data_IF_801474046904
#
_entry.id   IF_801474046904
#
_cell.length_a   1.000
_cell.length_b   1.000
_cell.length_c   1.000
_cell.angle_alpha   90.00
_cell.angle_beta   90.00
_cell.angle_gamma   90.00
#
_symmetry.space_group_name_H-M   'P 1'
#
loop_
_entity.id
_entity.type
_entity.pdbx_description
1 polymer ?
#
# COMPACT_ATOMS: atom_id res chain seq x y z
N UNK A 1 -2.15 27.32 11.23
CA UNK A 1 -2.31 25.37 11.53
C UNK A 1 -1.06 25.12 11.83
N UNK A 2 -1.22 24.71 12.57
CA UNK A 2 -0.27 23.72 13.00
C UNK A 2 -0.31 22.52 12.24
N UNK A 3 0.38 21.79 11.25
CA UNK A 3 1.23 20.89 10.75
C UNK A 3 1.62 19.81 11.79
N UNK A 4 0.70 18.80 12.63
CA UNK A 4 1.60 17.95 13.29
C UNK A 4 2.06 16.60 12.00
N UNK A 5 3.37 17.39 12.10
CA UNK A 5 4.66 16.32 11.27
C UNK A 5 4.36 15.33 12.72
N UNK A 6 3.92 14.00 12.54
CA UNK A 6 4.26 13.07 13.47
C UNK A 6 5.53 12.34 12.93
N UNK A 7 6.81 12.59 12.78
CA UNK A 7 7.74 12.52 12.34
C UNK A 7 8.70 11.71 13.56
N UNK A 8 8.15 11.02 14.29
CA UNK A 8 8.78 10.27 15.58
C UNK A 8 9.51 9.11 15.01
N UNK A 9 10.35 9.71 14.95
CA UNK A 9 11.47 8.38 14.18
C UNK A 9 11.65 7.68 15.67
N UNK A 10 11.25 6.40 15.42
CA UNK A 10 11.94 5.57 16.44
C UNK A 10 13.33 4.85 16.20
N UNK A 11 14.09 5.52 17.15
CA UNK A 11 15.42 4.96 16.46
C UNK A 11 15.91 4.28 18.24
N UNK A 12 15.56 3.23 17.38
CA UNK A 12 16.02 1.82 18.03
C UNK A 12 17.81 1.70 17.66
N UNK A 13 18.34 2.03 19.41
CA UNK A 13 19.70 1.47 19.30
C UNK A 13 20.54 2.33 18.11
N UNK A 14 20.66 3.97 18.14
CA UNK A 14 21.85 4.04 17.53
C UNK A 14 23.27 4.41 18.22
N UNK A 15 23.97 3.54 17.61
CA UNK A 15 25.43 3.85 18.53
C UNK A 15 25.83 5.46 18.12
N UNK A 16 24.81 6.22 18.78
CA UNK A 16 25.40 7.70 18.60
C UNK A 16 26.79 8.13 19.37
N UNK A 17 28.34 8.13 18.46
CA UNK A 17 29.02 8.21 18.96
C UNK A 17 29.07 9.60 19.73
N UNK A 18 27.88 10.59 19.32
CA UNK A 18 27.57 11.80 19.50
C UNK A 18 26.10 12.14 19.72
N UNK A 19 26.43 12.78 20.95
CA UNK A 19 24.84 13.57 21.01
C UNK A 19 24.20 14.34 20.12
N UNK A 20 22.93 14.65 19.91
CA UNK A 20 22.34 15.59 18.99
C UNK A 20 22.03 16.72 19.61
N UNK A 21 22.72 17.55 18.82
CA UNK A 21 22.58 19.09 19.64
C UNK A 21 21.72 19.96 18.60
N UNK A 22 20.56 20.85 19.07
CA UNK A 22 20.19 22.19 17.92
C UNK A 22 20.90 22.77 17.28
N UNK A 23 22.35 22.72 17.98
CA UNK A 23 22.85 23.54 16.83
C UNK A 23 24.33 22.83 15.75
N UNK A 24 23.65 21.27 15.59
CA UNK A 24 24.46 20.62 14.92
C UNK A 24 24.07 20.20 13.43
N UNK A 25 25.10 20.43 12.34
CA UNK A 25 24.81 20.41 10.95
C UNK A 25 24.63 18.54 11.00
N UNK A 26 23.12 18.31 10.61
CA UNK A 26 22.81 17.26 10.52
C UNK A 26 22.76 16.44 8.96
N UNK A 27 23.24 14.72 8.69
CA UNK A 27 22.40 14.83 7.46
C UNK A 27 21.94 13.64 7.55
N UNK A 28 21.08 13.50 6.62
CA UNK A 28 19.60 11.97 6.12
C UNK A 28 20.91 11.24 5.43
N UNK A 29 20.82 10.27 5.80
CA UNK A 29 21.86 9.40 4.77
C UNK A 29 21.01 8.66 3.84
N UNK A 30 19.65 8.19 3.52
CA UNK A 30 19.11 7.62 2.34
C UNK A 30 19.26 8.63 1.12
N UNK A 31 18.69 9.86 1.50
CA UNK A 31 18.17 11.27 0.70
C UNK A 31 19.78 11.98 0.40
N UNK A 32 20.46 11.83 1.20
CA UNK A 32 21.73 12.99 0.85
C UNK A 32 21.43 14.71 1.96
N UNK A 33 20.37 14.58 2.07
CA UNK A 33 20.25 15.79 2.89
C UNK A 33 20.62 16.64 3.96
N UNK A 34 20.81 17.83 3.65
CA UNK A 34 21.61 18.04 5.26
C UNK A 34 20.68 19.34 5.73
N UNK A 35 20.67 19.53 6.92
CA UNK A 35 20.40 20.80 7.35
C UNK A 35 20.65 20.82 9.33
N UNK A 36 20.60 22.01 9.38
CA UNK A 36 20.46 22.14 11.01
C UNK A 36 19.05 22.06 11.62
N UNK A 37 19.04 21.21 12.82
CA UNK A 37 17.57 21.49 13.56
C UNK A 37 17.30 22.55 13.66
N UNK A 38 16.16 23.35 13.65
CA UNK A 38 15.53 24.33 14.08
C UNK A 38 15.41 23.91 15.46
N UNK A 39 14.73 22.69 16.25
CA UNK A 39 14.23 22.62 17.21
C UNK A 39 14.44 21.10 17.58
N UNK A 40 14.87 20.38 18.74
CA UNK A 40 14.73 19.32 19.21
C UNK A 40 13.96 19.15 20.52
N UNK A 41 13.30 17.87 20.81
CA UNK A 41 12.69 17.63 21.84
C UNK A 41 11.94 16.55 21.92
N UNK A 42 11.04 15.98 22.78
CA UNK A 42 10.24 14.51 23.11
C UNK A 42 9.02 15.56 23.55
N UNK A 43 7.94 14.75 23.14
CA UNK A 43 6.19 14.90 23.58
C UNK A 43 6.16 14.44 25.19
N UNK A 44 5.71 15.24 25.77
CA UNK A 44 4.83 15.08 27.68
C UNK A 44 3.49 15.48 27.48
N UNK A 45 2.17 15.69 27.14
CA UNK A 45 2.04 15.17 25.84
C UNK A 45 2.67 15.76 24.82
N UNK A 46 2.72 17.54 25.33
CA UNK A 46 3.03 18.52 24.08
C UNK A 46 4.39 18.54 24.05
N UNK A 47 4.75 19.07 22.77
CA UNK A 47 6.03 19.07 22.82
C UNK A 47 7.05 20.12 23.55
N UNK A 48 7.78 19.37 24.49
CA UNK A 48 9.40 19.95 24.94
C UNK A 48 10.66 20.03 24.88
N UNK A 49 10.56 20.94 24.32
CA UNK A 49 11.76 21.26 23.60
C UNK A 49 13.55 21.06 24.64
N UNK A 50 14.12 20.22 23.87
CA UNK A 50 15.83 20.06 24.87
C UNK A 50 16.79 20.64 24.14
N UNK A 51 17.39 20.83 24.55
CA UNK A 51 19.35 21.52 24.01
C UNK A 51 19.98 19.78 23.23
N UNK A 52 19.93 18.60 23.60
CA UNK A 52 20.58 17.35 23.21
C UNK A 52 19.10 16.26 23.29
N UNK A 53 19.48 15.60 22.54
CA UNK A 53 18.89 13.94 22.77
C UNK A 53 19.95 13.04 22.71
N UNK A 54 19.80 12.41 23.67
CA UNK A 54 20.82 11.30 23.97
C UNK A 54 20.69 9.60 23.43
N UNK A 55 21.54 9.13 23.55
CA UNK A 55 21.96 7.76 22.61
C UNK A 55 20.31 6.94 23.36
N UNK A 56 19.16 6.50 23.00
CA UNK A 56 18.02 5.41 23.43
C UNK A 56 17.34 6.53 24.14
N UNK A 57 16.96 7.82 23.69
CA UNK A 57 16.22 8.17 24.29
C UNK A 57 15.46 8.44 22.57
N UNK A 58 13.76 8.37 22.46
CA UNK A 58 12.70 9.02 21.79
C UNK A 58 12.18 10.35 21.86
N UNK A 59 12.87 11.13 20.69
CA UNK A 59 12.05 12.70 20.39
C UNK A 59 11.64 12.80 18.82
N UNK A 60 12.04 14.23 18.55
CA UNK A 60 11.31 14.64 17.60
C UNK A 60 12.72 15.76 16.94
N UNK A 61 12.75 15.97 15.59
CA UNK A 61 13.76 16.94 15.09
C UNK A 61 12.64 17.75 13.97
N UNK A 62 12.73 19.14 14.45
CA UNK A 62 12.02 19.71 13.66
C UNK A 62 13.59 20.42 12.46
N UNK A 63 13.31 20.06 11.20
CA UNK A 63 14.80 19.96 10.17
C UNK A 63 14.37 21.10 9.75
N UNK A 64 13.37 21.70 9.51
CA UNK A 64 13.66 23.05 8.41
C UNK A 64 13.32 22.98 6.93
N UNK A 65 13.56 21.42 6.58
CA UNK A 65 13.14 20.78 5.13
C UNK A 65 11.88 21.40 5.00
N UNK A 66 11.81 22.26 3.35
CA UNK A 66 10.60 22.23 2.60
C UNK A 66 10.03 21.36 2.06
N UNK A 67 10.74 20.08 1.77
CA UNK A 67 10.43 18.71 1.04
C UNK A 67 10.35 17.83 2.17
N UNK A 68 9.12 16.58 1.47
CA UNK A 68 9.22 15.40 2.53
C UNK A 68 10.11 14.54 2.00
N UNK A 69 10.18 14.88 1.16
CA UNK A 69 11.01 13.32 0.20
C UNK A 69 12.61 13.46 0.79
N UNK A 70 12.97 14.88 1.37
CA UNK A 70 13.91 15.09 1.89
C UNK A 70 14.33 14.33 2.81
N UNK A 71 13.41 14.28 3.95
CA UNK A 71 13.65 13.13 5.27
C UNK A 71 12.66 11.95 4.90
N UNK A 72 13.21 10.74 4.71
CA UNK A 72 12.41 9.74 4.51
C UNK A 72 11.75 8.65 5.56
N UNK A 73 10.49 8.40 6.12
CA UNK A 73 11.12 7.27 7.07
C UNK A 73 11.53 6.13 6.95
N UNK A 74 12.37 5.96 7.82
CA UNK A 74 13.10 3.93 8.25
C UNK A 74 14.65 5.38 7.36
N UNK A 75 14.75 6.63 7.43
CA UNK A 75 16.41 7.02 6.66
C UNK A 75 16.92 7.24 8.43
N UNK A 76 18.60 7.47 8.44
CA UNK A 76 19.17 7.44 9.85
C UNK A 76 19.89 8.37 9.45
N UNK A 77 19.60 9.24 10.45
CA UNK A 77 20.07 10.79 10.94
C UNK A 77 21.46 10.78 11.18
N UNK A 78 22.93 11.20 10.91
CA UNK A 78 23.90 11.53 11.24
C UNK A 78 24.16 12.75 11.42
N UNK A 79 25.40 13.04 11.95
CA UNK A 79 26.29 14.24 12.40
C UNK A 79 27.22 14.15 11.48
N UNK A 80 27.18 15.53 10.85
CA UNK A 80 27.64 15.88 9.83
C UNK A 80 29.38 15.83 10.37
N UNK A 81 29.78 16.10 11.27
CA UNK A 81 31.04 15.99 11.57
C UNK A 81 31.56 14.76 12.35
N UNK A 82 30.73 13.42 12.39
CA UNK A 82 31.29 12.29 12.95
C UNK A 82 30.28 11.50 12.17
N UNK A 83 29.99 11.32 10.99
CA UNK A 83 29.17 10.50 10.18
C UNK A 83 29.48 9.10 10.03
N UNK A 84 27.95 8.71 10.42
CA UNK A 84 28.00 6.87 10.33
C UNK A 84 28.18 6.73 8.90
N UNK A 85 29.20 5.42 9.08
CA UNK A 85 29.52 4.74 7.29
C UNK A 85 28.44 4.67 6.90
N UNK A 86 27.51 3.73 7.73
CA UNK A 86 26.26 3.01 7.17
C UNK A 86 24.97 3.14 7.85
N UNK A 87 23.73 3.05 7.04
CA UNK A 87 22.51 3.09 7.98
C UNK A 87 22.31 2.17 9.10
N UNK A 88 21.44 2.30 9.82
CA UNK A 88 20.71 1.60 10.53
C UNK A 88 20.01 0.42 9.73
N UNK A 89 20.48 -0.65 10.28
CA UNK A 89 20.06 -1.84 9.84
C UNK A 89 18.18 -2.15 9.85
N UNK A 90 17.83 -2.92 9.46
CA UNK A 90 16.20 -3.50 9.93
C UNK A 90 14.98 -2.03 9.17
N UNK A 91 15.44 -1.08 8.27
CA UNK A 91 14.40 -0.54 7.42
C UNK A 91 14.29 -0.32 6.16
N UNK A 92 13.17 -0.68 5.46
CA UNK A 92 12.50 -1.23 4.29
C UNK A 92 12.04 -0.28 3.96
N UNK A 93 12.44 0.57 2.75
CA UNK A 93 11.18 1.26 2.23
C UNK A 93 9.76 0.65 2.00
N UNK A 94 8.85 1.39 2.07
CA UNK A 94 7.41 0.96 2.62
C UNK A 94 6.82 0.82 0.79
N UNK A 95 6.98 -0.20 -0.34
CA UNK A 95 6.27 -0.85 -1.09
C UNK A 95 4.95 -0.42 -1.26
N UNK A 96 4.00 0.16 -1.98
CA UNK A 96 2.26 -0.55 -2.46
C UNK A 96 2.36 -1.32 -3.02
N UNK A 97 1.15 -2.06 -2.00
CA UNK A 97 0.78 -3.45 -2.87
C UNK A 97 -0.72 -3.43 -3.74
N UNK A 98 -1.19 -2.25 -3.01
CA UNK A 98 -2.81 -2.14 -3.43
C UNK A 98 -2.72 -0.87 -4.48
N UNK A 99 -3.15 -0.85 -5.36
CA UNK A 99 -3.27 0.33 -6.24
C UNK A 99 -4.95 0.57 -6.94
N UNK A 100 -5.07 1.79 -6.34
CA UNK A 100 -6.39 1.94 -7.26
C UNK A 100 -6.21 3.68 -7.65
N UNK A 101 -7.32 3.54 -8.96
CA UNK A 101 -7.27 5.41 -9.05
C UNK A 101 -8.11 6.04 -8.64
N UNK A 102 -8.01 7.29 -7.82
CA UNK A 102 -9.02 7.97 -7.18
C UNK A 102 -9.49 9.54 -8.04
N UNK A 103 -10.15 9.09 -8.33
CA UNK A 103 -11.26 10.49 -9.17
C UNK A 103 -11.97 11.42 -8.40
N UNK A 104 -11.75 12.82 -8.46
CA UNK A 104 -13.12 13.76 -8.12
C UNK A 104 -14.37 13.28 -8.97
N UNK A 105 -15.38 13.15 -8.39
CA UNK A 105 -16.96 13.66 -8.86
C UNK A 105 -17.07 14.85 -10.02
N UNK A 106 -16.40 15.38 -9.63
CA UNK A 106 -16.45 16.59 -10.75
C UNK A 106 -15.61 17.08 -11.23
N UNK A 107 -14.52 17.47 -12.31
CA UNK A 107 -13.67 17.84 -12.87
C UNK A 107 -13.00 18.98 -12.68
N UNK A 108 -13.96 19.89 -12.26
CA UNK A 108 -13.51 20.94 -11.48
C UNK A 108 -13.20 20.62 -9.92
N UNK A 109 -13.12 19.82 -9.32
CA UNK A 109 -12.29 19.37 -7.89
C UNK A 109 -10.82 18.55 -8.39
N UNK A 110 -10.56 18.44 -9.39
CA UNK A 110 -9.12 17.74 -9.63
C UNK A 110 -8.30 18.50 -9.25
N UNK A 111 -7.82 20.28 -9.33
CA UNK A 111 -6.74 20.48 -8.54
C UNK A 111 -6.82 20.57 -6.72
N UNK A 112 -8.17 20.54 -6.47
CA UNK A 112 -7.96 20.11 -5.29
C UNK A 112 -7.84 18.88 -4.45
N UNK A 113 -8.13 18.03 -5.22
CA UNK A 113 -7.49 16.73 -5.42
C UNK A 113 -6.37 16.60 -5.18
N UNK A 114 -5.56 17.10 -6.06
CA UNK A 114 -4.22 17.23 -6.47
C UNK A 114 -3.27 17.84 -4.32
N UNK A 115 -3.92 19.12 -4.22
CA UNK A 115 -3.42 20.00 -2.82
C UNK A 115 -3.91 18.80 -1.74
N UNK A 116 -4.76 18.20 -1.85
CA UNK A 116 -5.36 17.66 -0.85
C UNK A 116 -4.31 16.05 -0.58
N UNK A 117 -4.35 15.31 -1.77
CA UNK A 117 -3.45 14.33 -1.80
C UNK A 117 -1.58 14.81 -1.36
N UNK A 118 -0.96 16.11 -1.69
CA UNK A 118 -0.20 16.42 -1.52
C UNK A 118 -0.18 16.70 -0.10
N UNK A 119 -0.80 17.04 0.56
CA UNK A 119 -1.23 17.90 1.87
C UNK A 119 -1.18 16.04 2.85
N UNK A 120 -2.17 15.18 2.36
CA UNK A 120 -1.93 13.81 3.19
C UNK A 120 -0.71 13.47 3.18
N UNK A 121 -0.13 13.60 1.53
CA UNK A 121 1.44 12.46 2.09
C UNK A 121 2.24 13.55 2.78
N UNK A 122 2.17 14.52 2.89
CA UNK A 122 3.01 15.23 4.21
C UNK A 122 3.34 13.91 5.38
N UNK A 123 1.77 13.78 5.83
CA UNK A 123 1.39 13.08 6.86
C UNK A 123 1.68 11.67 6.82
N UNK A 124 1.43 10.67 5.46
CA UNK A 124 1.55 9.79 5.43
C UNK A 124 2.57 9.46 4.22
N UNK A 125 4.12 9.14 4.18
CA UNK A 125 4.71 9.02 3.19
C UNK A 125 4.67 7.75 2.69
N UNK A 126 3.73 6.69 3.12
CA UNK A 126 3.75 5.25 2.65
C UNK A 126 2.66 5.23 1.38
N UNK A 127 1.60 5.67 1.45
CA UNK A 127 1.12 6.11 -0.25
C UNK A 127 1.71 6.77 -1.23
N UNK A 128 1.91 6.14 -2.43
CA UNK A 128 2.11 6.91 -4.03
C UNK A 128 0.78 7.65 -4.52
N UNK A 129 0.93 8.76 -4.92
CA UNK A 129 -0.02 8.82 -6.10
C UNK A 129 1.02 9.55 -7.54
N UNK A 130 0.03 9.38 -8.65
CA UNK A 130 0.35 9.90 -10.02
C UNK A 130 -0.42 10.07 -10.84
N UNK A 131 -0.48 11.33 -11.61
CA UNK A 131 -1.68 11.80 -12.44
C UNK A 131 -2.20 10.60 -13.41
N UNK A 132 -3.41 10.31 -13.49
CA UNK A 132 -3.94 9.59 -14.45
C UNK A 132 -4.90 10.08 -14.60
N UNK A 133 -5.89 9.69 -15.90
CA UNK A 133 -7.00 9.82 -16.65
C UNK A 133 -7.71 8.41 -17.36
N UNK A 134 -8.68 9.03 -16.75
CA UNK A 134 -9.89 8.18 -17.66
C UNK A 134 -10.92 8.31 -18.38
N UNK A 135 -11.08 7.44 -19.68
CA UNK A 135 -12.27 7.98 -20.51
C UNK A 135 -13.45 8.50 -20.33
N UNK A 136 -13.97 7.49 -18.89
CA UNK A 136 -14.86 7.79 -18.59
C UNK A 136 -15.01 8.72 -17.40
N UNK A 137 -14.29 8.39 -16.08
CA UNK A 137 -14.00 9.41 -15.13
C UNK A 137 -12.92 10.91 -15.85
N UNK A 138 -12.94 10.96 -16.09
CA UNK A 138 -11.65 11.94 -16.42
C UNK A 138 -10.46 12.35 -15.83
N UNK A 139 -9.79 13.07 -15.31
CA UNK A 139 -8.56 12.86 -14.90
C UNK A 139 -8.58 13.00 -12.83
N UNK A 140 -8.01 12.16 -12.78
CA UNK A 140 -7.72 11.61 -11.77
C UNK A 140 -6.27 11.47 -11.02
N UNK A 141 -5.73 10.43 -10.46
CA UNK A 141 -4.63 10.50 -9.65
C UNK A 141 -4.41 8.38 -9.39
N UNK A 142 -3.74 7.90 -9.51
CA UNK A 142 -2.76 6.66 -9.70
C UNK A 142 -2.54 6.47 -9.11
N UNK A 143 -2.99 5.50 -7.27
CA UNK A 143 -2.86 5.85 -6.12
C UNK A 143 -2.20 4.85 -5.52
N UNK A 144 -1.06 4.30 -4.93
CA UNK A 144 -0.93 2.96 -4.66
C UNK A 144 -0.44 2.97 -2.83
N UNK A 145 -0.95 1.72 -2.35
CA UNK A 145 -1.43 1.70 -0.97
C UNK A 145 -0.67 0.17 -0.61
N UNK A 146 -0.60 0.45 0.45
CA UNK A 146 0.28 -0.41 1.67
C UNK A 146 -0.92 -1.81 1.59
N UNK A 147 -2.06 -1.66 1.29
CA UNK A 147 -3.53 -2.72 1.68
C UNK A 147 -4.61 -2.15 1.62
N UNK A 148 -5.54 -2.95 1.48
CA UNK A 148 -7.00 -2.30 1.67
C UNK A 148 -7.28 -1.22 2.36
N UNK A 149 -7.54 -1.74 3.72
CA UNK A 149 -7.44 -0.46 4.91
C UNK A 149 -6.72 0.39 4.89
N UNK A 150 -5.56 0.84 4.10
CA UNK A 150 -4.58 2.16 4.23
C UNK A 150 -5.71 2.42 2.94
N UNK A 151 -5.95 2.12 2.15
CA UNK A 151 -6.93 2.81 0.61
C UNK A 151 -8.31 3.17 1.39
N UNK A 152 -9.12 2.95 2.18
CA UNK A 152 -10.02 2.86 3.06
C UNK A 152 -9.75 3.99 3.49
N UNK A 153 -8.93 4.34 4.42
CA UNK A 153 -8.20 4.92 5.52
C UNK A 153 -8.15 6.57 4.30
N UNK A 154 -7.04 6.41 3.40
CA UNK A 154 -6.82 7.59 2.83
C UNK A 154 -8.12 8.16 1.92
N UNK A 155 -9.12 7.41 1.61
CA UNK A 155 -10.25 7.77 0.85
C UNK A 155 -11.12 8.19 1.81
N UNK A 156 -10.99 8.09 2.95
CA UNK A 156 -12.25 8.80 4.10
C UNK A 156 -11.70 9.25 4.56
N UNK A 157 -10.07 9.85 4.70
CA UNK A 157 -9.62 11.27 4.67
C UNK A 157 -9.87 12.04 4.06
N UNK A 158 -9.60 11.80 2.68
CA UNK A 158 -9.61 13.28 1.93
C UNK A 158 -11.50 13.55 1.42
N UNK A 159 -12.44 12.63 1.94
CA UNK A 159 -13.88 13.39 1.85
C UNK A 159 -13.74 13.67 3.13
N UNK A 160 -13.31 13.35 4.00
CA UNK A 160 -13.72 13.93 6.01
C UNK A 160 -13.31 15.58 5.89
N UNK A 161 -11.45 15.28 5.52
CA UNK A 161 -10.67 16.47 5.91
C UNK A 161 -10.75 17.60 4.99
N UNK A 162 -10.91 17.15 3.44
CA UNK A 162 -10.86 18.19 2.32
C UNK A 162 -12.11 18.14 1.89
N UNK A 163 -13.32 17.74 2.26
CA UNK A 163 -14.60 17.71 1.93
C UNK A 163 -14.86 17.68 0.23
N UNK A 164 -14.09 16.33 -0.40
CA UNK A 164 -13.88 16.22 -1.60
C UNK A 164 -15.16 14.90 -1.73
N UNK A 165 -15.89 14.34 -3.39
CA UNK A 165 -16.42 13.99 -2.87
C UNK A 165 -15.81 12.50 -4.21
N UNK A 166 -15.64 11.52 -4.02
CA UNK A 166 -14.71 10.84 -4.56
C UNK A 166 -14.95 9.64 -5.50
N UNK A 167 -14.48 8.98 -6.24
CA UNK A 167 -15.00 7.97 -7.19
C UNK A 167 -13.71 6.95 -7.22
N UNK A 168 -13.50 6.17 -6.18
CA UNK A 168 -12.49 4.83 -6.23
C UNK A 168 -13.02 4.19 -7.62
N UNK A 169 -11.54 3.50 -8.04
CA UNK A 169 -11.71 2.40 -9.34
C UNK A 169 -11.55 0.95 -8.37
N UNK A 170 -11.80 0.17 -8.84
CA UNK A 170 -11.56 -1.22 -8.07
C UNK A 170 -10.17 -1.59 -7.72
N UNK A 171 -9.78 -2.19 -6.35
CA UNK A 171 -8.56 -2.13 -6.18
C UNK A 171 -7.64 -3.19 -7.18
N UNK A 172 -6.53 -3.14 -7.50
CA UNK A 172 -5.60 -3.85 -8.18
C UNK A 172 -4.13 -4.35 -7.79
N UNK A 173 -3.77 -4.82 -7.88
CA UNK A 173 -2.43 -5.46 -7.94
C UNK A 173 -1.18 -4.91 -8.90
N UNK A 174 0.32 -5.08 -8.65
CA UNK A 174 1.29 -5.38 -9.83
C UNK A 174 1.21 -6.46 -10.17
N UNK A 175 0.99 -6.69 -11.84
CA UNK A 175 1.15 -7.70 -12.58
C UNK A 175 2.47 -7.49 -13.38
N UNK A 176 3.33 -8.76 -13.58
CA UNK A 176 4.52 -9.01 -14.63
C UNK A 176 3.69 -9.71 -16.21
N UNK A 177 3.69 -8.72 -16.71
CA UNK A 177 3.32 -8.80 -18.15
C UNK A 177 4.59 -8.98 -19.44
N UNK A 178 4.59 -10.94 -19.82
CA UNK A 178 6.25 -10.81 -20.55
C UNK A 178 5.65 -10.64 -22.00
N UNK A 179 6.00 -9.92 -22.86
CA UNK A 179 5.77 -8.95 -24.53
C UNK A 179 6.26 -10.56 -25.07
N UNK A 180 5.35 -11.19 -26.23
CA UNK A 180 6.14 -11.65 -27.45
C UNK A 180 7.28 -10.66 -27.83
N UNK A 181 8.41 -11.69 -28.15
CA UNK A 181 9.63 -11.21 -29.00
C UNK A 181 10.66 -10.42 -28.44
N UNK A 182 11.10 -10.68 -27.26
CA UNK A 182 12.47 -9.27 -26.88
C UNK A 182 12.65 -8.40 -26.38
N UNK A 183 10.81 -7.92 -26.10
CA UNK A 183 10.55 -6.68 -25.91
C UNK A 183 10.57 -6.27 -24.14
N UNK A 184 10.60 -7.56 -23.74
CA UNK A 184 11.13 -7.13 -22.05
C UNK A 184 9.56 -7.53 -21.43
N UNK A 185 10.17 -7.23 -20.10
CA UNK A 185 9.33 -7.24 -19.17
C UNK A 185 8.28 -6.04 -19.25
N UNK A 186 7.27 -5.84 -18.84
CA UNK A 186 6.27 -4.94 -17.94
C UNK A 186 5.53 -4.84 -16.88
N UNK A 187 5.90 -4.31 -15.71
CA UNK A 187 4.66 -3.84 -14.62
C UNK A 187 3.93 -3.35 -14.99
N UNK A 188 2.87 -3.70 -14.45
CA UNK A 188 1.06 -3.26 -15.30
C UNK A 188 0.34 -2.93 -13.49
N UNK A 189 0.01 -1.94 -13.06
CA UNK A 189 -0.77 -1.89 -12.18
C UNK A 189 -1.90 -1.15 -12.50
N UNK A 190 -2.47 -0.78 -13.97
CA UNK A 190 -3.66 -0.07 -14.50
C UNK A 190 -3.75 -1.14 -14.90
N UNK A 191 -5.12 -1.97 -15.21
CA UNK A 191 -5.92 -2.69 -16.05
C UNK A 191 -6.34 -2.50 -17.58
N UNK A 192 -6.11 -0.89 -17.96
CA UNK A 192 -6.83 -0.11 -19.03
C UNK A 192 -5.28 -0.29 -19.41
N UNK A 193 -4.22 -0.56 -18.99
CA UNK A 193 -2.64 -0.22 -19.78
C UNK A 193 -2.44 -1.84 -19.85
N UNK A 194 -3.11 -2.82 -19.86
CA UNK A 194 -3.12 -4.04 -20.58
C UNK A 194 -3.11 -4.15 -22.02
N UNK A 195 -1.40 -4.70 -22.28
CA UNK A 195 -1.63 -4.93 -24.07
C UNK A 195 -2.37 -5.85 -24.45
N UNK A 196 -2.58 -5.70 -25.82
CA UNK A 196 -3.84 -7.12 -26.99
C UNK A 196 -3.01 -8.04 -26.27
N UNK A 197 -3.96 -9.14 -26.33
CA UNK A 197 -3.39 -10.50 -25.66
C UNK A 197 -2.52 -11.34 -26.75
N UNK A 198 -2.47 -11.13 -28.37
CA UNK A 198 -1.62 -11.64 -29.27
C UNK A 198 -0.22 -10.38 -28.96
N UNK A 199 -0.22 -9.53 -28.37
CA UNK A 199 1.20 -9.62 -28.13
C UNK A 199 1.42 -9.90 -26.73
N UNK A 200 1.28 -10.65 -25.81
CA UNK A 200 1.07 -11.12 -24.10
C UNK A 200 1.58 -12.37 -24.56
N UNK A 201 3.18 -13.07 -24.36
CA UNK A 201 3.53 -14.37 -23.93
C UNK A 201 3.84 -15.16 -22.70
N UNK A 202 3.10 -14.60 -21.47
CA UNK A 202 2.75 -14.61 -20.34
C UNK A 202 2.92 -13.47 -19.12
N UNK A 203 1.72 -14.24 -18.07
CA UNK A 203 1.17 -13.40 -17.34
C UNK A 203 1.62 -13.90 -15.85
N UNK A 204 2.21 -13.20 -15.10
CA UNK A 204 2.90 -13.52 -13.70
C UNK A 204 1.57 -12.47 -12.67
N UNK A 205 1.03 -13.40 -11.78
CA UNK A 205 0.81 -12.68 -10.85
C UNK A 205 1.45 -12.62 -9.65
N UNK A 206 1.55 -11.70 -8.48
CA UNK A 206 1.94 -11.53 -7.23
C UNK A 206 1.54 -12.36 -6.18
N UNK A 207 2.12 -13.30 -5.61
CA UNK A 207 2.06 -14.29 -4.65
C UNK A 207 2.42 -13.81 -3.24
N UNK A 208 1.49 -14.38 -2.05
CA UNK A 208 1.88 -13.89 -0.72
C UNK A 208 2.01 -14.77 0.49
N UNK A 209 2.46 -15.49 1.02
CA UNK A 209 2.55 -15.81 2.23
C UNK A 209 2.06 -15.58 3.25
N UNK A 210 0.30 -15.89 3.56
CA UNK A 210 0.07 -15.59 4.56
C UNK A 210 -0.04 -15.70 5.45
N UNK A 211 -0.12 -15.64 6.57
CA UNK A 211 -0.06 -15.90 8.51
C UNK A 211 -1.37 -16.13 9.22
N UNK A 212 -1.98 -16.86 9.47
CA UNK A 212 -3.37 -16.53 10.37
C UNK A 212 -3.39 -17.06 11.11
N UNK A 213 -3.56 -16.28 12.09
CA UNK A 213 -3.90 -16.55 13.60
C UNK A 213 -4.95 -16.77 14.08
N UNK A 214 -5.78 -18.31 15.04
CA UNK A 214 -7.17 -18.15 14.96
C UNK A 214 -7.65 -19.54 15.95
N UNK A 215 -8.63 -19.40 16.68
CA UNK A 215 -8.70 -20.26 17.50
C UNK A 215 -8.97 -21.89 16.77
N UNK A 216 -8.48 -22.94 17.40
CA UNK A 216 -8.49 -24.21 16.58
C UNK A 216 -9.94 -25.01 16.07
N UNK A 217 -10.71 -23.96 16.71
CA UNK A 217 -12.10 -24.24 16.49
C UNK A 217 -12.79 -23.79 14.53
N UNK A 218 -11.55 -22.61 14.30
CA UNK A 218 -11.96 -22.25 13.07
C UNK A 218 -11.03 -22.77 11.95
N UNK A 219 -10.56 -23.79 12.38
CA UNK A 219 -9.48 -24.28 11.02
C UNK A 219 -9.93 -24.71 9.75
N UNK A 220 -11.11 -25.51 10.14
CA UNK A 220 -11.68 -26.50 8.99
C UNK A 220 -12.40 -24.84 7.74
N UNK A 221 -12.99 -23.91 8.61
CA UNK A 221 -13.37 -22.91 7.67
C UNK A 221 -12.36 -22.02 6.96
N UNK A 222 -11.41 -21.72 7.83
CA UNK A 222 -10.33 -20.73 7.01
C UNK A 222 -9.60 -21.98 6.27
N UNK A 223 -9.04 -23.39 6.36
CA UNK A 223 -9.02 -24.01 4.62
C UNK A 223 -10.16 -23.99 4.07
N UNK A 224 -11.07 -24.03 4.23
CA UNK A 224 -12.25 -24.25 2.86
C UNK A 224 -12.33 -22.52 2.51
N UNK A 225 -12.10 -21.28 3.18
CA UNK A 225 -12.34 -20.21 2.52
C UNK A 225 -10.96 -20.08 1.85
N UNK A 226 -9.72 -20.56 2.19
CA UNK A 226 -8.36 -20.07 1.87
C UNK A 226 -8.00 -20.97 0.53
N UNK A 227 -8.95 -22.31 0.44
CA UNK A 227 -8.45 -23.30 -0.93
C UNK A 227 -9.78 -22.76 -1.53
N UNK A 228 -10.68 -21.83 -1.51
CA UNK A 228 -11.71 -21.24 -2.57
C UNK A 228 -11.28 -19.93 -2.99
N UNK A 229 -9.91 -19.61 -2.58
CA UNK A 229 -9.53 -18.36 -2.72
C UNK A 229 -7.95 -18.72 -3.87
N UNK A 230 -7.94 -20.05 -4.14
CA UNK A 230 -6.35 -20.60 -4.42
C UNK A 230 -5.58 -20.87 -3.81
N UNK A 231 -5.86 -20.14 -2.14
CA UNK A 231 -4.62 -20.71 -1.46
C UNK A 231 -4.37 -22.54 -1.65
N UNK A 232 -2.38 -22.37 -1.38
CA UNK A 232 -1.86 -23.34 -1.05
C UNK A 232 -1.60 -23.47 0.21
N UNK A 233 -1.73 -24.76 0.63
CA UNK A 233 -1.79 -24.60 1.93
C UNK A 233 0.15 -25.35 2.46
N UNK A 234 0.60 -24.48 3.17
CA UNK A 234 1.76 -24.22 3.04
C UNK A 234 2.36 -24.86 4.76
N UNK A 235 1.47 -24.76 5.61
CA UNK A 235 1.80 -25.52 7.25
C UNK A 235 0.94 -24.86 8.60
N UNK A 236 0.62 -25.69 9.54
CA UNK A 236 0.15 -25.09 10.16
C UNK A 236 0.88 -25.61 11.97
N UNK A 237 1.00 -24.00 12.70
CA UNK A 237 2.03 -24.49 14.12
C UNK A 237 0.84 -24.30 15.24
N UNK A 238 1.13 -25.40 16.43
CA UNK A 238 0.21 -24.44 17.13
C UNK A 238 1.01 -23.69 18.42
N UNK A 239 0.46 -22.54 18.57
CA UNK A 239 0.84 -21.74 19.77
C UNK A 239 0.52 -22.01 21.01
N UNK A 240 -0.34 -22.71 21.38
CA UNK A 240 -0.90 -23.36 22.43
C UNK A 240 -2.32 -24.27 22.09
N UNK A 241 -3.07 -24.55 22.87
CA UNK A 241 -4.25 -25.95 22.83
C UNK A 241 -5.29 -25.06 22.80
N UNK A 242 -5.35 -24.02 21.97
CA UNK A 242 -6.57 -23.13 21.45
C UNK A 242 -6.36 -22.42 20.72
N UNK A 243 -5.26 -22.17 20.26
CA UNK A 243 -4.97 -21.00 19.13
C UNK A 243 -3.83 -22.16 18.30
N UNK A 244 -3.75 -21.54 16.68
CA UNK A 244 -3.06 -22.13 15.81
C UNK A 244 -2.36 -21.07 14.88
N UNK A 245 -1.43 -20.96 14.55
CA UNK A 245 -1.25 -20.44 13.26
C UNK A 245 -1.20 -21.26 11.83
N UNK A 246 -1.82 -20.76 10.79
CA UNK A 246 -2.14 -21.30 9.36
C UNK A 246 -1.38 -20.60 8.69
N UNK A 247 -0.54 -20.81 7.45
CA UNK A 247 0.37 -20.49 6.38
C UNK A 247 -0.08 -21.27 5.33
N UNK A 248 -0.35 -19.89 4.73
CA UNK A 248 -1.05 -20.47 3.03
C UNK A 248 -0.27 -19.41 2.22
N UNK A 249 0.04 -19.81 0.57
CA UNK A 249 0.20 -18.86 -0.19
C UNK A 249 -0.82 -18.94 -1.20
N UNK A 250 -1.05 -17.52 -1.44
CA UNK A 250 -2.44 -17.35 -1.66
C UNK A 250 -2.02 -15.85 -2.79
N UNK A 251 -2.57 -15.97 -3.87
CA UNK A 251 -2.35 -14.61 -4.76
C UNK A 251 -3.06 -13.79 -4.66
N UNK A 252 -1.80 -12.32 -4.23
CA UNK A 252 -2.29 -10.93 -3.54
C UNK A 252 -4.09 -10.62 -4.30
N UNK A 253 -4.57 -10.74 -5.68
CA UNK A 253 -5.20 -10.02 -5.94
C UNK A 253 -6.54 -11.14 -5.23
N UNK A 254 -6.33 -12.34 -5.08
CA UNK A 254 -7.46 -12.87 -4.35
C UNK A 254 -7.28 -12.38 -2.67
N UNK A 255 -6.61 -12.17 -2.15
CA UNK A 255 -6.75 -11.50 -0.95
C UNK A 255 -7.06 -10.13 -0.38
N UNK A 256 -6.92 -9.12 -1.82
CA UNK A 256 -7.39 -7.62 -1.41
C UNK A 256 -8.62 -7.34 -1.56
N UNK A 257 -9.59 -7.79 -2.31
CA UNK A 257 -10.82 -8.32 -2.93
C UNK A 257 -11.70 -8.21 -1.34
N UNK A 258 -11.88 -9.43 -0.87
CA UNK A 258 -12.55 -9.76 0.19
C UNK A 258 -12.67 -11.23 1.13
N UNK A 259 -11.06 -11.02 0.73
CA UNK A 259 -10.60 -12.16 1.73
C UNK A 259 -10.83 -11.77 3.25
N UNK A 260 -9.95 -10.58 3.87
CA UNK A 260 -10.34 -10.15 4.90
C UNK A 260 -11.16 -10.05 5.70
N UNK A 261 -12.68 -9.47 4.95
CA UNK A 261 -14.35 -9.23 5.52
C UNK A 261 -13.96 -10.81 5.59
N UNK A 262 -14.35 -11.56 4.57
CA UNK A 262 -15.00 -12.72 4.91
C UNK A 262 -14.45 -13.78 5.89
N UNK A 263 -12.66 -13.68 6.37
CA UNK A 263 -12.10 -14.27 7.25
C UNK A 263 -12.60 -13.72 8.87
N UNK A 264 -13.18 -12.52 8.56
CA UNK A 264 -13.74 -11.73 9.92
C UNK A 264 -15.13 -12.49 10.21
N UNK A 265 -15.80 -12.47 9.17
CA UNK A 265 -16.94 -12.48 9.23
C UNK A 265 -17.40 -14.04 9.49
N UNK A 266 -16.32 -15.11 9.14
CA UNK A 266 -16.63 -16.49 9.32
C UNK A 266 -15.88 -16.82 10.21
N UNK A 267 -15.10 -16.53 10.85
CA UNK A 267 -14.72 -16.53 12.24
C UNK A 267 -14.81 -15.46 13.49
N UNK A 268 -16.38 -15.19 13.43
CA UNK A 268 -16.64 -14.09 14.63
C UNK A 268 -15.85 -13.13 15.11
N UNK A 269 -14.97 -12.51 14.10
CA UNK A 269 -13.41 -11.98 14.20
C UNK A 269 -12.37 -12.20 15.09
N UNK A 270 -12.32 -13.18 15.41
CA UNK A 270 -10.68 -13.94 16.13
C UNK A 270 -9.78 -13.91 15.37
N UNK A 271 -10.31 -14.53 13.79
CA UNK A 271 -8.69 -14.68 13.18
C UNK A 271 -8.13 -13.58 13.25
N UNK A 272 -6.37 -13.08 12.78
CA UNK A 272 -5.90 -12.24 12.36
C UNK A 272 -4.78 -12.36 11.81
N UNK A 273 -5.02 -11.86 10.25
CA UNK A 273 -4.32 -11.69 9.18
C UNK A 273 -2.87 -10.72 9.01
N UNK A 274 -1.98 -11.89 8.80
CA UNK A 274 -0.65 -11.07 8.39
C UNK A 274 -0.23 -11.39 7.22
N UNK A 275 0.87 -10.73 6.15
CA UNK A 275 1.08 -11.88 4.95
C UNK A 275 2.34 -11.03 4.40
N UNK A 276 3.27 -11.57 3.66
CA UNK A 276 4.66 -10.75 3.37
C UNK A 276 4.43 -11.77 1.74
N UNK A 277 5.08 -10.72 0.91
CA UNK A 277 5.88 -10.90 -0.24
C UNK A 277 6.34 -12.42 -0.88
N UNK A 278 5.63 -13.09 -1.77
CA UNK A 278 6.02 -14.54 -1.97
C UNK A 278 6.78 -14.68 -3.64
N UNK A 279 6.96 -13.15 -4.28
CA UNK A 279 7.04 -13.71 -5.40
C UNK A 279 5.89 -13.49 -6.79
N UNK A 280 6.41 -13.29 -8.05
CA UNK A 280 5.78 -13.95 -8.85
C UNK A 280 5.32 -15.16 -9.17
N UNK A 281 4.27 -15.69 -9.83
CA UNK A 281 3.85 -17.02 -10.82
C UNK A 281 3.21 -16.72 -11.64
N UNK A 282 3.11 -17.47 -13.22
CA UNK A 282 2.49 -17.74 -14.25
C UNK A 282 1.08 -18.20 -13.58
N UNK A 283 0.40 -16.97 -14.07
CA UNK A 283 -1.26 -17.46 -14.05
C UNK A 283 -2.25 -17.04 -15.39
N UNK A 284 -3.42 -18.07 -15.91
CA UNK A 284 -4.02 -17.95 -16.83
C UNK A 284 -4.96 -16.79 -16.67
N UNK A 285 -4.89 -15.45 -17.09
CA UNK A 285 -5.23 -14.34 -16.63
C UNK A 285 -5.59 -13.28 -17.96
N UNK A 286 -6.90 -12.84 -17.64
CA UNK A 286 -7.17 -12.03 -18.49
C UNK A 286 -7.99 -10.81 -18.14
N UNK A 287 -8.03 -9.88 -18.88
CA UNK A 287 -8.15 -8.54 -18.98
C UNK A 287 -10.37 -8.86 -18.79
N UNK A 288 -10.82 -8.21 -18.24
CA UNK A 288 -12.69 -8.16 -18.07
C UNK A 288 -12.83 -6.86 -18.07
N UNK A 289 -13.28 -6.54 -18.89
CA UNK A 289 -14.32 -4.58 -19.55
C UNK A 289 -15.62 -5.00 -19.33
N UNK A 290 -15.98 -4.13 -18.54
CA UNK A 290 -17.16 -3.77 -18.23
C UNK A 290 -17.70 -2.49 -18.85
N UNK A 291 -19.14 -3.16 -20.01
CA UNK A 291 -19.84 -2.51 -20.53
C UNK A 291 -21.02 -1.86 -19.99
N UNK A 292 -20.68 -0.14 -19.71
CA UNK A 292 -21.98 0.77 -19.68
C UNK A 292 -22.49 1.24 -21.05
N UNK A 293 -24.04 0.88 -21.29
CA UNK A 293 -24.50 1.01 -22.90
C UNK A 293 -23.69 0.43 -23.58
N UNK A 294 -22.85 -0.46 -23.76
CA UNK A 294 -22.39 -0.72 -24.90
C UNK A 294 -20.86 -0.35 -25.08
N UNK A 295 -20.51 0.49 -24.21
CA UNK A 295 -18.90 1.27 -24.28
C UNK A 295 -18.13 1.01 -22.57
N UNK A 296 -16.82 0.39 -23.34
CA UNK A 296 -15.75 -0.18 -22.10
C UNK A 296 -15.69 1.14 -20.99
N UNK A 297 -15.62 0.95 -20.05
CA UNK A 297 -15.52 1.89 -18.86
C UNK A 297 -14.03 1.43 -18.18
N UNK A 298 -12.83 1.91 -18.61
CA UNK A 298 -11.88 1.52 -18.01
C UNK A 298 -11.85 2.09 -16.97
N UNK A 299 -12.05 2.35 -16.02
CA UNK A 299 -11.28 2.61 -14.60
C UNK A 299 -12.25 1.29 -13.91
N UNK A 300 -13.04 0.28 -14.94
CA UNK A 300 -13.94 -0.65 -14.01
C UNK A 300 -13.27 -1.74 -14.69
N UNK A 301 -12.40 -1.93 -15.44
CA UNK A 301 -11.60 -2.85 -15.88
C UNK A 301 -10.66 -3.90 -14.91
N UNK A 302 -10.88 -4.61 -14.94
CA UNK A 302 -10.00 -5.95 -14.25
C UNK A 302 -9.60 -6.73 -14.41
N UNK A 303 -8.58 -7.29 -14.05
CA UNK A 303 -7.19 -8.67 -14.50
C UNK A 303 -8.15 -9.51 -13.58
N UNK A 304 -8.34 -11.05 -13.92
CA UNK A 304 -9.00 -11.99 -13.30
C UNK A 304 -8.62 -13.20 -14.12
N UNK A 305 -9.04 -14.01 -13.06
CA UNK A 305 -8.57 -15.33 -13.66
C UNK A 305 -9.59 -16.06 -14.76
N UNK A 306 -9.18 -16.41 -15.84
CA UNK A 306 -9.97 -16.92 -16.47
C UNK A 306 -11.36 -17.83 -16.41
N UNK A 307 -10.74 -18.75 -15.73
CA UNK A 307 -12.31 -19.53 -15.13
C UNK A 307 -12.90 -18.93 -14.71
N UNK A 308 -12.96 -17.77 -13.97
CA UNK A 308 -14.28 -16.59 -13.31
C UNK A 308 -14.67 -15.56 -14.52
N UNK A 309 -13.83 -15.21 -15.51
CA UNK A 309 -14.69 -14.95 -16.29
C UNK A 309 -15.78 -15.40 -17.47
N UNK A 310 -15.62 -16.82 -17.34
CA UNK A 310 -16.41 -17.25 -17.77
C UNK A 310 -17.72 -17.56 -17.16
N UNK A 311 -17.10 -17.88 -15.68
CA UNK A 311 -18.55 -17.80 -14.98
C UNK A 311 -19.80 -16.60 -14.56
N UNK A 312 -18.72 -15.34 -14.28
CA UNK A 312 -19.42 -13.96 -14.66
C UNK A 312 -20.22 -14.10 -16.09
N UNK A 313 -19.80 -14.40 -16.90
CA UNK A 313 -20.18 -13.98 -18.20
C UNK A 313 -21.79 -14.93 -18.76
N UNK A 314 -21.47 -16.38 -17.71
CA UNK A 314 -22.63 -17.00 -17.96
C UNK A 314 -24.02 -16.40 -16.53
N UNK A 315 -23.69 -15.51 -16.07
CA UNK A 315 -24.69 -15.20 -15.06
C UNK A 315 -25.19 -13.71 -15.34
N UNK A 316 -24.76 -12.89 -16.30
CA UNK A 316 -25.65 -11.86 -17.32
C UNK A 316 -26.94 -12.62 -17.42
N UNK A 317 -27.81 -12.10 -17.08
CA UNK A 317 -29.81 -12.06 -17.38
C UNK A 317 -29.58 -11.13 -17.91
N UNK A 318 -29.71 -11.00 -19.04
CA UNK A 318 -29.80 -9.78 -19.78
C UNK A 318 -31.26 -8.89 -18.98
N UNK A 319 -31.00 -7.70 -18.24
CA UNK A 319 -31.93 -6.68 -17.50
C UNK A 319 -32.21 -6.18 -18.99
N UNK A 320 -33.13 -6.27 -20.10
CA UNK A 320 -33.82 -5.71 -21.34
C UNK A 320 -34.97 -5.87 -20.67
N UNK A 321 -35.53 -4.70 -20.31
CA UNK A 321 -37.03 -4.51 -20.60
C UNK A 321 -36.96 -3.87 -19.26
N UNK A 322 -37.29 -2.36 -19.06
CA UNK A 322 -38.32 -1.28 -18.88
C UNK A 322 -38.36 -0.18 -19.38
#
# INVERSE_FOLDING_TARGET
FFFKQKTAYEIKECDWSSDVCSSDLIRMLGSGAECVPVEIGYFRPQHVPVQELLAGEVGYVATGLKNVREARVGDTVTSLTNSASEPLPGYQVALPLVFAGIYPLTGEDYPSLREALEKLHLNDASFSFEPESSGALGFGFRCGFLGLLHLEIVQERLEREFNLQLIASAPSCKYQVILNGAKGEQLIDNPAQMPSPNHIEEIREPWVVASIVTPTTYIGTIMDLSTSKRGIFDGMDYLDEKRVVMRFQIPLAELIVDYFDQLKSRTQGYASLDYTESGYRVAPLVKLDILVNGEPVDALSTIIQDRKSTRLNSSHIPLSRM
#
